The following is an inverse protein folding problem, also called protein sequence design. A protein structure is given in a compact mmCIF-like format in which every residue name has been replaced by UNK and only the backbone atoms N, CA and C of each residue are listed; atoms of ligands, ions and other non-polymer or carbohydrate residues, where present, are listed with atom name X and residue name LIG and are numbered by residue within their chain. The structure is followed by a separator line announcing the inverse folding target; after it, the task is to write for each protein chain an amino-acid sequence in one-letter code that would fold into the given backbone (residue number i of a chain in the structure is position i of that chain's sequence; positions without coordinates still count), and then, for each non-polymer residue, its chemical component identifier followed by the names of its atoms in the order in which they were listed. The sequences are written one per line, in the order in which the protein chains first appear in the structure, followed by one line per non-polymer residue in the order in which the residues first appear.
data_IF_586944643154
#
_entry.id   IF_586944643154
#
_cell.length_a   1.000
_cell.length_b   1.000
_cell.length_c   1.000
_cell.angle_alpha   90.00
_cell.angle_beta   90.00
_cell.angle_gamma   90.00
#
_symmetry.space_group_name_H-M   'P 1'
#
loop_
_entity.id
_entity.type
_entity.pdbx_description
1 polymer ?
#
# COMPACT_ATOMS: atom_id res chain seq x y z
N UNK A 1 -8.99 0.79 -29.54
CA UNK A 1 -9.25 1.71 -28.66
C UNK A 1 -8.37 2.76 -27.62
N UNK A 2 -9.42 3.63 -28.15
CA UNK A 2 -9.11 4.91 -27.59
C UNK A 2 -9.95 5.70 -26.71
N UNK A 3 -9.38 5.47 -25.27
CA UNK A 3 -10.06 5.59 -24.10
C UNK A 3 -8.91 5.95 -23.35
N UNK A 4 -7.93 7.42 -24.14
CA UNK A 4 -7.10 8.20 -22.74
C UNK A 4 -7.47 8.55 -21.76
N UNK A 5 -7.53 8.11 -20.46
CA UNK A 5 -7.60 8.65 -19.20
C UNK A 5 -7.32 10.59 -19.01
N UNK A 6 -8.33 11.10 -18.57
CA UNK A 6 -7.75 12.57 -18.40
C UNK A 6 -6.77 12.58 -17.23
N UNK A 7 -6.44 13.44 -16.84
CA UNK A 7 -5.12 14.17 -15.94
C UNK A 7 -5.98 13.90 -14.64
N UNK A 8 -7.53 14.22 -14.57
CA UNK A 8 -8.41 13.96 -13.81
C UNK A 8 -8.24 12.98 -12.59
N UNK A 9 -8.57 11.57 -14.14
CA UNK A 9 -8.76 10.15 -13.90
C UNK A 9 -8.04 9.84 -13.34
N UNK A 10 -6.56 10.28 -13.84
CA UNK A 10 -4.96 9.88 -13.27
C UNK A 10 -5.19 10.00 -12.04
N UNK A 11 -5.21 11.68 -11.21
CA UNK A 11 -5.14 11.92 -10.30
C UNK A 11 -6.09 11.38 -9.19
N UNK A 12 -6.91 10.78 -9.85
CA UNK A 12 -8.63 10.04 -9.41
C UNK A 12 -7.98 8.87 -8.60
N UNK A 13 -7.04 7.75 -9.62
CA UNK A 13 -6.72 6.70 -9.49
C UNK A 13 -5.37 6.41 -8.48
N UNK A 14 -4.47 7.48 -8.50
CA UNK A 14 -3.28 7.68 -7.72
C UNK A 14 -3.40 8.11 -6.33
N UNK A 15 -4.47 8.90 -6.52
CA UNK A 15 -4.82 9.18 -4.88
C UNK A 15 -5.26 8.32 -4.13
N UNK A 16 -6.91 7.26 -5.15
CA UNK A 16 -6.96 6.26 -4.39
C UNK A 16 -6.39 5.16 -4.36
N UNK A 17 -5.11 4.94 -5.04
CA UNK A 17 -4.60 3.88 -4.71
C UNK A 17 -3.54 3.73 -3.04
N UNK A 18 -2.96 5.64 -2.93
CA UNK A 18 -2.00 5.70 -2.00
C UNK A 18 -2.36 5.58 -0.48
N UNK A 19 -4.21 6.40 -0.84
CA UNK A 19 -4.61 6.51 0.46
C UNK A 19 -5.10 5.30 1.07
N UNK A 20 -5.41 4.68 2.12
CA UNK A 20 -5.31 3.61 2.35
C UNK A 20 -5.58 3.28 4.05
N UNK A 21 -5.73 2.12 4.42
CA UNK A 21 -5.82 1.72 6.07
C UNK A 21 -4.63 2.58 7.27
N UNK A 22 -3.88 2.08 6.66
CA UNK A 22 -1.92 2.57 7.18
C UNK A 22 -2.17 4.24 7.31
N UNK A 23 -2.83 4.95 6.77
CA UNK A 23 -2.96 5.99 6.58
C UNK A 23 -3.48 6.66 8.00
N UNK A 24 -4.58 6.39 8.47
CA UNK A 24 -5.65 7.06 8.84
C UNK A 24 -5.23 5.98 10.87
N UNK A 25 -5.02 4.57 10.77
CA UNK A 25 -4.83 4.37 11.80
C UNK A 25 -3.64 4.12 12.26
N UNK A 26 -2.39 4.29 11.57
CA UNK A 26 -1.11 3.54 12.64
C UNK A 26 -0.61 4.53 13.09
N UNK A 27 -0.69 5.99 12.61
CA UNK A 27 -0.35 6.96 13.40
C UNK A 27 -0.75 7.10 14.60
N UNK A 28 -1.96 6.98 14.50
CA UNK A 28 -2.62 6.82 16.22
C UNK A 28 -2.98 5.88 17.20
N UNK A 29 -2.42 4.73 16.34
CA UNK A 29 -2.42 3.23 17.75
C UNK A 29 -1.37 2.93 17.84
N UNK A 30 -0.10 3.14 16.72
CA UNK A 30 1.22 2.79 17.15
C UNK A 30 2.31 3.46 16.94
N UNK A 31 2.37 4.80 16.21
CA UNK A 31 3.60 5.49 16.09
C UNK A 31 4.05 6.18 16.82
N UNK A 32 2.40 7.13 17.32
CA UNK A 32 2.48 8.12 18.32
C UNK A 32 3.08 7.37 19.83
N UNK A 33 1.82 6.40 19.69
CA UNK A 33 2.31 5.34 20.91
C UNK A 33 4.11 5.12 21.85
N UNK A 34 4.19 4.65 20.32
CA UNK A 34 5.30 3.91 20.40
C UNK A 34 6.27 5.15 20.67
N UNK A 35 6.24 5.57 19.66
CA UNK A 35 7.82 6.18 19.23
C UNK A 35 7.47 8.24 19.86
N UNK A 36 6.46 8.52 19.95
CA UNK A 36 5.43 9.69 20.48
C UNK A 36 5.35 10.95 19.10
N UNK A 37 5.17 11.87 19.39
CA UNK A 37 5.00 12.98 18.72
C UNK A 37 6.47 13.28 17.58
N UNK A 38 7.52 14.26 18.16
CA UNK A 38 8.77 14.66 17.42
C UNK A 38 9.20 12.94 16.58
N UNK A 39 9.30 11.88 16.87
CA UNK A 39 10.09 10.74 16.53
C UNK A 39 9.30 10.25 15.48
N UNK A 40 7.85 10.13 15.10
CA UNK A 40 7.19 10.08 14.03
C UNK A 40 7.11 11.01 13.11
N UNK A 41 7.17 12.20 13.61
CA UNK A 41 7.06 13.47 12.48
C UNK A 41 8.64 13.31 11.99
N UNK A 42 10.08 13.41 12.25
CA UNK A 42 10.98 12.82 11.76
C UNK A 42 10.74 11.58 10.93
N UNK A 43 10.28 10.59 11.35
CA UNK A 43 10.11 9.00 10.65
C UNK A 43 9.33 9.22 9.59
N UNK A 44 8.29 10.26 9.36
CA UNK A 44 7.59 10.34 8.33
C UNK A 44 8.12 11.11 7.17
N UNK A 45 8.40 11.98 7.83
CA UNK A 45 9.45 13.34 7.07
C UNK A 45 10.40 12.96 5.99
N UNK A 46 11.40 11.65 6.98
CA UNK A 46 12.39 10.71 5.98
C UNK A 46 11.97 9.83 5.36
N UNK A 47 10.52 9.25 5.56
CA UNK A 47 9.64 8.26 4.46
C UNK A 47 9.34 9.04 3.51
N UNK A 48 8.87 10.38 3.68
CA UNK A 48 8.70 11.45 2.20
C UNK A 48 9.92 11.24 1.20
N UNK A 49 10.97 11.81 2.18
CA UNK A 49 12.06 11.98 1.20
C UNK A 49 12.16 11.10 0.31
N UNK A 50 12.65 9.88 0.95
CA UNK A 50 13.10 8.68 0.23
C UNK A 50 11.92 8.52 -0.94
N UNK A 51 10.46 8.32 -0.65
CA UNK A 51 9.73 8.33 -1.67
C UNK A 51 9.85 9.23 -2.62
N UNK A 52 10.19 10.73 -2.53
CA UNK A 52 10.64 11.48 -3.69
C UNK A 52 11.53 10.93 -4.72
N UNK A 53 13.13 10.13 -3.86
CA UNK A 53 13.95 9.59 -4.63
C UNK A 53 13.86 8.51 -5.41
N UNK A 54 12.71 7.60 -5.18
CA UNK A 54 11.75 6.57 -5.91
C UNK A 54 11.10 7.71 -6.65
N UNK A 55 9.76 8.18 -6.74
CA UNK A 55 9.67 9.08 -7.60
C UNK A 55 10.00 9.71 -8.61
N UNK A 56 11.61 10.16 -8.70
CA UNK A 56 12.71 11.08 -9.63
C UNK A 56 12.57 9.68 -10.90
N UNK A 57 13.05 8.61 -9.86
CA UNK A 57 13.51 7.37 -11.24
C UNK A 57 12.60 7.12 -12.09
N UNK A 58 11.22 6.71 -11.28
CA UNK A 58 9.66 6.21 -12.04
C UNK A 58 9.73 7.63 -13.07
N UNK A 59 9.90 9.02 -12.69
CA UNK A 59 9.57 9.68 -14.07
C UNK A 59 10.55 9.41 -15.49
N UNK A 60 11.83 9.04 -14.91
CA UNK A 60 12.74 8.43 -16.19
C UNK A 60 12.32 7.23 -16.58
N UNK A 61 12.17 6.43 -15.70
CA UNK A 61 11.06 5.19 -16.33
C UNK A 61 10.03 5.77 -17.23
N UNK A 62 9.38 6.37 -16.86
CA UNK A 62 7.99 6.66 -18.09
C UNK A 62 8.51 7.42 -19.33
N UNK A 63 9.24 8.14 -18.98
CA UNK A 63 10.18 9.02 -20.01
C UNK A 63 11.12 7.79 -21.08
N UNK A 64 11.29 7.05 -20.81
CA UNK A 64 12.24 5.98 -21.59
C UNK A 64 11.73 4.92 -22.01
N UNK A 65 10.03 4.60 -21.63
CA UNK A 65 9.63 3.03 -21.40
C UNK A 65 8.35 3.50 -21.75
N UNK A 66 7.52 3.31 -22.87
CA UNK A 66 6.38 3.58 -23.45
C UNK A 66 5.79 2.51 -23.46
N UNK A 67 6.23 1.48 -23.32
CA UNK A 67 5.62 -0.47 -23.28
C UNK A 67 4.70 -0.20 -22.46
N UNK A 68 3.62 -1.62 -22.58
CA UNK A 68 2.72 -1.87 -21.37
C UNK A 68 3.72 -2.87 -20.53
N UNK A 69 3.14 -3.24 -19.23
CA UNK A 69 4.00 -3.47 -18.04
C UNK A 69 4.68 -3.15 -17.18
N UNK A 70 4.65 -1.63 -17.00
CA UNK A 70 5.09 -1.16 -15.77
C UNK A 70 6.80 -1.59 -15.61
N UNK A 71 6.84 -1.45 -14.13
CA UNK A 71 8.64 -1.99 -13.75
C UNK A 71 8.97 -2.96 -14.43
N UNK A 72 8.38 -3.86 -14.23
CA UNK A 72 8.93 -5.61 -14.66
C UNK A 72 9.20 -5.62 -16.46
N UNK A 73 8.11 -4.88 -17.34
CA UNK A 73 8.42 -4.37 -18.66
C UNK A 73 9.92 -3.67 -18.68
N UNK A 74 9.74 -2.71 -18.07
CA UNK A 74 10.77 -1.84 -17.97
C UNK A 74 12.79 -2.73 -17.85
N UNK A 75 12.28 -3.56 -16.96
CA UNK A 75 13.61 -3.99 -15.87
C UNK A 75 14.05 -5.25 -16.99
N UNK A 76 12.71 -5.73 -17.46
CA UNK A 76 13.09 -7.27 -18.44
C UNK A 76 13.68 -6.45 -19.50
N UNK A 77 13.46 -5.23 -20.20
CA UNK A 77 13.70 -4.86 -21.88
C UNK A 77 14.92 -3.79 -21.48
N UNK A 78 15.61 -3.43 -20.37
CA UNK A 78 16.95 -2.50 -20.25
C UNK A 78 18.05 -3.48 -19.53
N UNK A 79 17.40 -3.90 -17.73
CA UNK A 79 18.87 -4.66 -17.73
C UNK A 79 18.49 -6.40 -17.80
N UNK A 80 17.71 -6.93 -19.02
CA UNK A 80 17.80 -7.99 -19.20
C UNK A 80 16.86 -9.02 -18.23
N UNK A 81 17.25 -10.12 -18.54
CA UNK A 81 15.48 -11.71 -17.93
C UNK A 81 16.43 -11.81 -16.61
N UNK A 82 17.96 -11.56 -16.07
CA UNK A 82 17.68 -12.16 -14.56
C UNK A 82 17.18 -11.11 -13.73
N UNK A 83 17.34 -9.27 -14.07
CA UNK A 83 16.90 -8.60 -13.25
C UNK A 83 15.33 -8.32 -13.55
N UNK A 84 14.91 -8.38 -14.92
CA UNK A 84 13.27 -8.67 -14.53
C UNK A 84 12.72 -9.97 -13.83
N UNK A 85 13.45 -11.07 -13.96
CA UNK A 85 12.68 -12.01 -13.16
C UNK A 85 13.02 -11.76 -11.72
N UNK A 86 14.22 -11.28 -10.85
CA UNK A 86 13.75 -10.79 -9.34
C UNK A 86 12.69 -9.65 -9.59
N UNK A 87 12.75 -8.11 -10.46
CA UNK A 87 11.61 -7.58 -10.40
C UNK A 87 10.16 -8.31 -9.88
N UNK A 88 10.02 -8.83 -10.69
CA UNK A 88 8.80 -9.55 -11.16
C UNK A 88 8.22 -10.66 -9.94
N UNK A 89 9.30 -11.21 -9.57
CA UNK A 89 8.84 -11.77 -8.46
C UNK A 89 8.97 -10.87 -6.93
N UNK A 90 9.79 -10.07 -6.62
CA UNK A 90 9.57 -8.83 -5.70
C UNK A 90 7.79 -8.83 -5.48
N UNK A 91 7.87 -8.44 -7.03
CA UNK A 91 6.28 -7.30 -7.64
C UNK A 91 5.26 -8.31 -7.09
N UNK A 92 5.39 -9.85 -7.54
CA UNK A 92 4.19 -10.50 -7.12
C UNK A 92 3.78 -10.73 -5.66
N UNK A 93 4.90 -10.96 -5.11
CA UNK A 93 5.08 -10.92 -3.76
C UNK A 93 4.39 -9.93 -3.11
N UNK A 94 4.73 -8.49 -3.13
CA UNK A 94 4.36 -7.64 -2.78
C UNK A 94 2.69 -7.08 -3.37
N UNK A 95 2.30 -7.96 -4.60
CA UNK A 95 0.70 -7.68 -4.59
C UNK A 95 0.05 -8.75 -3.56
N UNK A 96 0.54 -9.77 -3.69
CA UNK A 96 0.51 -11.16 -2.67
C UNK A 96 0.29 -10.77 -1.33
N UNK A 97 1.27 -10.03 -0.60
CA UNK A 97 1.09 -9.54 0.47
C UNK A 97 -0.38 -8.56 0.78
N UNK A 98 -0.71 -7.60 0.10
CA UNK A 98 -1.31 -6.48 0.35
C UNK A 98 -2.89 -7.02 0.00
N UNK A 99 -3.01 -8.31 -0.27
CA UNK A 99 -4.55 -8.96 -0.01
C UNK A 99 -5.22 -9.03 1.06
N UNK A 100 -4.64 -9.73 1.58
CA UNK A 100 -4.64 -10.03 3.62
C UNK A 100 -4.30 -8.91 4.27
N UNK A 101 -3.70 -8.19 4.30
CA UNK A 101 -3.47 -6.59 4.54
C UNK A 101 -4.84 -5.87 4.46
N UNK A 102 -5.39 -5.47 3.28
CA UNK A 102 -6.74 -4.71 3.50
C UNK A 102 -8.05 -5.63 3.48
N UNK A 103 -7.60 -7.00 3.35
CA UNK A 103 -8.74 -7.79 3.58
C UNK A 103 -8.67 -7.78 5.21
N UNK A 104 -7.92 -7.60 6.26
CA UNK A 104 -8.13 -7.63 7.56
C UNK A 104 -8.64 -5.96 7.79
N UNK A 105 -8.44 -5.18 7.34
CA UNK A 105 -8.29 -3.88 7.42
C UNK A 105 -9.98 -3.69 7.42
N UNK A 106 -10.47 -4.00 6.88
CA UNK A 106 -12.18 -3.93 6.63
C UNK A 106 -12.88 -4.11 8.30
N UNK A 107 -12.76 -5.17 8.64
CA UNK A 107 -13.30 -5.62 9.82
C UNK A 107 -12.75 -4.97 11.35
N UNK A 108 -11.10 -4.60 10.99
CA UNK A 108 -10.90 -3.11 12.25
C UNK A 108 -11.09 -2.64 12.14
N UNK A 109 -11.39 -1.82 10.97
CA UNK A 109 -12.35 -0.47 10.80
C UNK A 109 -13.61 -0.27 11.50
N UNK A 110 -14.01 -1.40 11.15
CA UNK A 110 -15.88 -1.50 11.65
C UNK A 110 -15.44 -1.82 13.12
N UNK A 111 -14.91 -2.58 13.57
CA UNK A 111 -14.77 -2.64 15.15
C UNK A 111 -13.72 -1.31 16.01
N UNK A 112 -13.21 -0.83 15.30
CA UNK A 112 -12.58 0.57 15.61
C UNK A 112 -13.81 1.77 15.77
N UNK A 113 -14.91 1.70 14.76
CA UNK A 113 -15.54 2.50 14.71
C UNK A 113 -16.78 2.36 15.78
N UNK A 114 -17.79 1.18 15.53
CA UNK A 114 -18.73 0.38 16.26
C UNK A 114 -18.47 0.08 17.49
N UNK A 115 -17.55 -0.18 18.02
CA UNK A 115 -16.87 -1.37 18.69
C UNK A 115 -17.68 -2.98 19.11
N UNK A 116 -18.30 -3.17 20.53
CA UNK A 116 -18.52 -4.43 20.28
C UNK A 116 -20.25 -5.16 19.83
N UNK A 117 -20.86 -3.55 19.14
CA UNK A 117 -21.93 -3.75 18.41
C UNK A 117 -22.43 -4.88 17.31
N UNK A 118 -21.40 -5.27 16.93
CA UNK A 118 -21.57 -6.54 16.13
C UNK A 118 -20.86 -8.12 16.80
N UNK A 119 -20.79 -7.88 17.57
CA UNK A 119 -20.34 -9.22 18.62
C UNK A 119 -21.17 -9.91 19.15
N UNK A 120 -22.17 -10.45 18.76
CA UNK A 120 -22.96 -11.53 18.54
C UNK A 120 -22.51 -12.72 18.33
N UNK A 121 -23.00 -13.76 20.16
CA UNK A 121 -22.71 -15.48 19.57
C UNK A 121 -20.80 -15.53 19.35
N UNK A 122 -20.70 -15.35 20.16
CA UNK A 122 -19.13 -15.91 20.44
C UNK A 122 -19.06 -17.42 20.01
N UNK A 123 -17.74 -17.75 19.08
CA UNK A 123 -17.52 -19.14 18.23
C UNK A 123 -16.38 -19.60 18.91
N UNK A 124 -14.79 -18.82 18.52
CA UNK A 124 -14.02 -19.02 19.21
C UNK A 124 -12.74 -17.93 18.97
N UNK A 125 -11.50 -18.23 19.78
CA UNK A 125 -10.60 -17.03 19.74
C UNK A 125 -9.20 -17.88 18.57
N UNK A 126 -8.58 -17.33 18.06
CA UNK A 126 -7.16 -17.80 16.95
C UNK A 126 -6.44 -16.41 17.38
N UNK A 127 -5.48 -16.78 17.58
CA UNK A 127 -3.97 -15.77 17.61
C UNK A 127 -4.61 -14.05 18.44
N UNK A 128 -5.26 -14.68 19.46
CA UNK A 128 -5.91 -13.59 20.55
C UNK A 128 -6.64 -12.10 19.89
N UNK A 129 -7.47 -12.98 18.77
CA UNK A 129 -8.85 -12.76 18.03
C UNK A 129 -9.51 -13.37 18.53
N UNK A 130 -10.60 -12.83 19.28
CA UNK A 130 -12.16 -13.61 19.54
C UNK A 130 -13.08 -13.03 18.28
N UNK A 131 -13.72 -14.90 17.70
CA UNK A 131 -14.72 -14.18 16.72
C UNK A 131 -15.85 -14.57 17.18
N UNK A 132 -16.92 -13.98 16.85
CA UNK A 132 -18.15 -14.10 16.55
C UNK A 132 -18.85 -14.67 15.61
N UNK A 133 -20.43 -14.30 15.55
CA UNK A 133 -20.96 -15.28 14.54
C UNK A 133 -21.17 -13.79 13.52
#
# INVERSE_FOLDING_TARGET
MNKKLNKIDVFSIVLGSIIGWGSFMLPGTKFLNEAGVINTTIGLFLGALFIIIIQSSYYVMLENHNDEGGEFSFAYKHCGRNHGFVVGWFLLLAYLTIIPLNGTAFPLVIRKIFGDLFQFGYLYSIAGYEIYI
#
